data_IF_442409200441
#
_entry.id   IF_442409200441
#
_cell.length_a   1.000
_cell.length_b   1.000
_cell.length_c   1.000
_cell.angle_alpha   90.00
_cell.angle_beta   90.00
_cell.angle_gamma   90.00
#
_symmetry.space_group_name_H-M   'P 1'
#
loop_
_entity.id
_entity.type
_entity.pdbx_description
1 polymer ?
#
# COMPACT_ATOMS: atom_id res chain seq x y z
N UNK A 1 -16.28 5.17 -10.89
CA UNK A 1 -16.23 5.07 -9.47
C UNK A 1 -14.97 4.66 -9.29
N UNK A 2 -13.93 3.98 -9.51
CA UNK A 2 -12.58 3.84 -9.21
C UNK A 2 -11.67 5.37 -8.92
N UNK A 3 -11.93 6.15 -9.81
CA UNK A 3 -11.22 7.44 -9.96
C UNK A 3 -11.81 8.10 -8.77
N UNK A 4 -13.35 7.93 -8.80
CA UNK A 4 -13.28 9.12 -6.86
C UNK A 4 -12.75 7.91 -5.99
N UNK A 5 -12.54 6.95 -5.48
CA UNK A 5 -11.89 6.51 -4.49
C UNK A 5 -10.54 6.47 -4.54
N UNK A 6 -9.85 6.44 -5.29
CA UNK A 6 -8.73 6.78 -5.98
C UNK A 6 -8.36 8.39 -5.17
N UNK A 7 -8.89 9.54 -5.67
CA UNK A 7 -8.94 10.99 -5.52
C UNK A 7 -9.63 11.02 -3.89
N UNK A 8 -10.56 10.29 -3.72
CA UNK A 8 -11.13 10.77 -2.38
C UNK A 8 -9.92 10.33 -1.19
N UNK A 9 -9.24 8.62 -1.43
CA UNK A 9 -8.24 8.18 -0.51
C UNK A 9 -6.81 9.08 -0.75
N UNK A 10 -6.95 9.68 -1.77
CA UNK A 10 -5.64 10.30 -1.97
C UNK A 10 -5.70 11.97 -1.30
N UNK A 11 -6.99 12.39 -1.32
CA UNK A 11 -7.08 13.84 -0.76
C UNK A 11 -7.80 13.62 0.56
N UNK A 12 -7.96 12.63 1.12
CA UNK A 12 -7.85 12.65 2.61
C UNK A 12 -6.36 11.81 3.23
N UNK A 13 -5.60 11.46 2.31
CA UNK A 13 -4.28 11.38 2.71
C UNK A 13 -3.57 12.84 3.02
N UNK A 14 -3.78 13.20 1.62
CA UNK A 14 -3.09 15.09 1.91
C UNK A 14 -3.56 16.27 2.91
N UNK A 15 -4.61 15.76 3.29
CA UNK A 15 -5.44 16.62 4.44
C UNK A 15 -4.46 16.59 5.64
N UNK A 16 -4.56 14.66 5.83
CA UNK A 16 -3.93 14.00 6.99
C UNK A 16 -2.17 14.54 7.15
N UNK A 17 -1.47 14.38 5.81
CA UNK A 17 -0.50 14.60 5.94
C UNK A 17 -0.20 16.23 6.29
N UNK A 18 -1.20 17.26 5.69
CA UNK A 18 -0.58 18.89 5.41
C UNK A 18 -0.96 19.14 6.95
N UNK A 19 -2.42 18.84 7.44
CA UNK A 19 -2.90 19.48 8.28
C UNK A 19 -2.61 19.05 9.93
N UNK A 20 -2.68 17.37 9.98
CA UNK A 20 -2.79 16.91 11.53
C UNK A 20 -1.48 16.20 11.84
N UNK A 21 -0.32 16.00 10.70
CA UNK A 21 1.42 15.64 11.05
C UNK A 21 1.86 16.60 11.85
N UNK A 22 2.31 16.07 12.81
CA UNK A 22 3.44 16.92 13.25
C UNK A 22 4.45 17.70 12.02
N UNK A 23 4.95 18.81 12.35
CA UNK A 23 5.75 19.41 11.20
C UNK A 23 7.16 18.67 11.07
N UNK A 24 7.58 18.09 10.28
CA UNK A 24 8.42 17.09 10.07
C UNK A 24 8.74 17.45 8.49
N UNK A 25 10.36 17.23 8.09
CA UNK A 25 11.07 17.01 6.62
C UNK A 25 10.02 15.58 6.13
N UNK A 26 9.82 14.37 6.90
CA UNK A 26 9.19 13.62 6.35
C UNK A 26 7.84 14.01 5.87
N UNK A 27 7.15 14.56 6.44
CA UNK A 27 5.56 15.73 6.61
C UNK A 27 5.56 16.31 4.92
N UNK A 28 6.95 17.10 4.81
CA UNK A 28 6.63 17.68 3.78
C UNK A 28 6.66 16.72 1.96
N UNK A 29 7.65 16.13 2.56
CA UNK A 29 8.17 14.92 1.38
C UNK A 29 6.83 13.72 1.49
N UNK A 30 5.85 13.65 1.92
CA UNK A 30 5.07 12.73 1.59
C UNK A 30 3.93 13.95 1.56
N UNK A 31 3.76 14.86 1.74
CA UNK A 31 2.78 16.00 1.30
C UNK A 31 2.75 16.02 -0.49
N UNK A 32 4.19 16.38 -0.44
CA UNK A 32 4.32 16.52 -1.78
C UNK A 32 4.66 15.71 -3.06
N UNK A 33 4.78 14.25 -2.27
CA UNK A 33 4.70 13.24 -2.92
C UNK A 33 3.36 12.38 -3.15
N UNK A 34 2.05 12.90 -2.49
CA UNK A 34 0.83 12.70 -2.62
C UNK A 34 0.13 13.80 -3.85
N UNK A 35 0.27 15.33 -3.47
CA UNK A 35 0.18 15.83 -4.43
C UNK A 35 0.56 16.07 -5.95
N UNK A 36 1.95 15.53 -6.06
CA UNK A 36 2.55 15.20 -7.39
C UNK A 36 1.59 13.94 -7.97
N UNK A 37 1.60 12.96 -7.07
CA UNK A 37 0.62 11.63 -7.66
C UNK A 37 -0.92 11.78 -8.25
N UNK A 38 -1.67 12.81 -7.33
CA UNK A 38 -2.64 13.29 -8.02
C UNK A 38 -2.31 13.92 -9.41
N UNK A 39 -1.35 14.38 -9.48
CA UNK A 39 -1.00 15.57 -10.57
C UNK A 39 -0.66 14.66 -11.92
N UNK A 40 -0.13 13.19 -11.29
CA UNK A 40 0.55 13.06 -12.61
C UNK A 40 -0.52 11.54 -13.15
N UNK A 41 -1.75 10.90 -12.04
CA UNK A 41 -2.72 10.27 -12.04
C UNK A 41 -3.21 10.62 -13.57
N UNK A 42 -3.09 11.93 -14.52
CA UNK A 42 -3.82 12.03 -15.79
C UNK A 42 -3.23 11.68 -16.82
N UNK A 43 -1.75 11.19 -16.65
CA UNK A 43 -0.64 11.07 -17.62
C UNK A 43 -0.44 9.77 -17.94
N UNK A 44 -0.48 9.26 -18.98
CA UNK A 44 -0.13 7.75 -19.52
C UNK A 44 1.51 8.10 -20.43
N UNK A 45 2.36 7.00 -19.92
CA UNK A 45 3.52 6.99 -20.25
C UNK A 45 3.51 5.60 -21.34
N UNK A 46 4.28 5.74 -22.56
CA UNK A 46 4.17 4.30 -23.62
C UNK A 46 5.67 4.23 -23.45
N UNK A 47 5.95 3.33 -23.01
CA UNK A 47 7.37 2.34 -23.36
C UNK A 47 7.31 0.97 -24.25
N UNK A 48 7.35 -0.38 -23.25
CA UNK A 48 7.06 -1.58 -24.19
C UNK A 48 5.62 -1.92 -23.77
N UNK A 49 5.00 -1.14 -22.66
CA UNK A 49 3.55 -0.95 -22.04
C UNK A 49 2.91 0.32 -21.95
N UNK A 50 1.80 0.33 -21.88
CA UNK A 50 1.70 2.00 -21.32
C UNK A 50 1.31 1.70 -19.56
N UNK A 51 2.25 2.63 -19.35
CA UNK A 51 2.06 2.82 -17.74
C UNK A 51 1.46 4.26 -17.19
N UNK A 52 0.88 3.81 -15.97
CA UNK A 52 0.16 5.06 -15.33
C UNK A 52 1.50 5.91 -14.82
N UNK A 53 1.51 7.58 -15.18
CA UNK A 53 2.63 8.02 -14.63
C UNK A 53 3.04 8.10 -12.73
N UNK A 54 1.16 7.92 -12.08
CA UNK A 54 1.71 8.08 -10.73
C UNK A 54 1.35 6.54 -10.08
N UNK A 55 1.39 5.21 -11.03
CA UNK A 55 1.55 4.12 -10.87
C UNK A 55 3.86 4.06 -11.14
N UNK A 56 4.35 4.56 -11.66
CA UNK A 56 5.62 5.04 -11.71
C UNK A 56 6.10 5.96 -10.33
N UNK A 57 5.32 7.05 -9.72
CA UNK A 57 5.85 7.40 -8.85
C UNK A 57 5.77 6.78 -7.88
N UNK A 58 5.11 5.93 -7.35
CA UNK A 58 4.65 4.86 -6.62
C UNK A 58 5.37 3.85 -6.74
N UNK A 59 6.04 3.35 -7.60
CA UNK A 59 6.79 2.46 -7.32
C UNK A 59 8.35 2.57 -7.18
N UNK A 60 8.63 3.99 -8.05
CA UNK A 60 10.24 4.69 -7.09
C UNK A 60 10.39 5.17 -5.59
N UNK A 61 9.09 5.69 -5.37
CA UNK A 61 8.62 5.88 -4.06
C UNK A 61 8.85 4.72 -2.50
N UNK A 62 8.36 4.05 -3.44
CA UNK A 62 8.66 2.78 -2.36
C UNK A 62 9.99 1.68 -1.95
N UNK A 63 10.71 2.17 -3.49
CA UNK A 63 12.30 1.66 -3.56
C UNK A 63 12.56 2.55 -2.56
N UNK A 64 12.68 4.15 -2.24
CA UNK A 64 13.17 5.28 -1.87
C UNK A 64 12.86 5.28 -0.36
N UNK A 65 11.56 4.69 0.35
CA UNK A 65 11.04 4.34 1.78
C UNK A 65 11.95 3.33 2.49
N UNK A 66 11.99 2.02 1.81
CA UNK A 66 12.93 0.84 2.17
C UNK A 66 14.21 0.52 2.05
N UNK A 67 14.59 1.67 0.71
CA UNK A 67 16.19 1.53 0.04
C UNK A 67 16.18 0.09 -0.41
N UNK A 68 16.36 0.59 -1.89
CA UNK A 68 16.54 -0.73 -3.08
C UNK A 68 17.02 -2.11 -2.62
N UNK A 69 18.29 -1.88 -1.29
CA UNK A 69 19.09 -3.17 -0.56
C UNK A 69 18.68 -3.83 0.22
N UNK A 70 17.40 -2.93 1.23
CA UNK A 70 16.89 -3.85 2.61
C UNK A 70 16.01 -5.05 2.00
N UNK A 71 15.39 -4.71 1.30
CA UNK A 71 14.21 -6.20 1.10
C UNK A 71 15.08 -7.58 0.62
N UNK A 72 16.50 -7.40 -0.43
CA UNK A 72 17.54 -8.56 -0.78
C UNK A 72 18.04 -8.74 0.40
N UNK A 73 18.38 -7.92 0.98
CA UNK A 73 19.08 -8.51 2.43
C UNK A 73 19.00 -9.58 3.27
N UNK A 74 17.39 -9.27 3.66
CA UNK A 74 16.47 -10.58 4.05
C UNK A 74 16.02 -11.76 2.92
N UNK A 75 16.38 -12.46 3.33
CA UNK A 75 15.81 -13.53 2.89
C UNK A 75 14.55 -13.81 3.08
N UNK A 76 13.98 -13.77 4.26
CA UNK A 76 12.37 -13.59 4.71
C UNK A 76 11.74 -12.78 3.85
N UNK A 77 12.08 -11.38 3.87
CA UNK A 77 11.61 -10.40 3.35
C UNK A 77 11.21 -10.60 1.78
N UNK A 78 12.54 -11.11 1.00
CA UNK A 78 12.31 -11.46 0.07
C UNK A 78 11.54 -12.95 -0.36
N UNK A 79 11.28 -13.62 0.26
CA UNK A 79 10.09 -14.53 -0.10
C UNK A 79 8.98 -13.77 0.08
N UNK A 80 8.62 -12.82 1.31
CA UNK A 80 7.04 -12.43 1.45
C UNK A 80 6.92 -11.70 0.63
N UNK A 81 7.80 -10.54 -0.13
CA UNK A 81 7.68 -9.92 -0.87
C UNK A 81 7.65 -10.70 -2.60
N UNK A 82 7.96 -11.94 -3.04
CA UNK A 82 7.53 -12.90 -3.69
C UNK A 82 6.28 -13.60 -3.64
N UNK A 83 6.12 -13.99 -2.46
CA UNK A 83 4.74 -14.47 -2.39
C UNK A 83 3.49 -13.51 -2.81
N UNK A 84 3.87 -12.08 -2.41
CA UNK A 84 2.90 -11.20 -2.16
C UNK A 84 2.55 -10.69 -3.61
N UNK A 85 3.90 -10.79 -4.56
CA UNK A 85 3.56 -10.59 -6.12
C UNK A 85 2.87 -12.25 -6.79
N UNK A 86 3.39 -13.45 -6.57
CA UNK A 86 2.14 -14.47 -6.80
C UNK A 86 0.86 -14.47 -6.78
N UNK A 87 0.68 -13.60 -5.12
CA UNK A 87 -0.54 -13.82 -4.98
C UNK A 87 -1.16 -12.98 -5.24
N UNK A 88 -1.13 -12.00 -5.51
CA UNK A 88 -1.70 -10.76 -6.79
C UNK A 88 -1.82 -11.40 -7.83
N UNK A 89 -1.06 -11.65 -8.60
CA UNK A 89 -1.38 -12.27 -9.94
C UNK A 89 -2.21 -13.47 -10.16
N UNK A 90 -2.08 -14.40 -8.71
CA UNK A 90 -2.93 -15.59 -8.90
C UNK A 90 -4.20 -15.62 -8.67
N UNK A 91 -4.83 -14.43 -7.81
CA UNK A 91 -5.68 -13.97 -7.68
C UNK A 91 -6.31 -12.90 -8.50
N UNK A 92 -5.55 -12.04 -9.35
CA UNK A 92 -6.47 -11.53 -10.50
C UNK A 92 -6.89 -12.50 -11.73
N UNK A 93 -5.81 -13.52 -12.08
CA UNK A 93 -6.00 -14.60 -13.00
C UNK A 93 -7.06 -15.73 -12.45
N UNK A 94 -7.68 -15.72 -11.44
CA UNK A 94 -8.25 -16.91 -10.76
C UNK A 94 -9.16 -15.71 -11.28
N UNK A 95 -9.88 -14.57 -10.72
CA UNK A 95 -11.12 -13.87 -10.91
C UNK A 95 -10.97 -13.68 -12.45
N UNK A 96 -10.10 -13.36 -12.99
CA UNK A 96 -10.34 -13.44 -14.64
C UNK A 96 -11.02 -14.69 -14.82
N UNK A 97 -10.67 -15.74 -14.47
CA UNK A 97 -11.07 -17.08 -14.88
C UNK A 97 -12.36 -17.90 -14.44
N UNK A 98 -12.61 -17.68 -13.55
CA UNK A 98 -14.16 -17.88 -12.82
C UNK A 98 -14.53 -16.80 -11.67
N UNK A 99 -14.98 -16.25 -11.99
CA UNK A 99 -15.29 -14.69 -11.02
C UNK A 99 -16.21 -15.16 -10.06
N UNK A 100 -17.36 -16.35 -9.93
CA UNK A 100 -18.21 -17.11 -9.27
C UNK A 100 -17.84 -17.42 -8.18
N UNK A 101 -16.77 -17.68 -7.46
CA UNK A 101 -16.17 -17.87 -6.22
C UNK A 101 -16.01 -16.64 -5.42
N UNK A 102 -15.97 -15.80 -5.93
CA UNK A 102 -15.91 -13.89 -5.39
C UNK A 102 -16.95 -13.31 -4.86
N UNK A 103 -16.99 -13.85 -2.87
CA UNK A 103 -18.09 -13.19 -2.62
C UNK A 103 -17.97 -11.73 -1.96
N UNK A 104 -16.32 -11.61 -1.80
CA UNK A 104 -16.09 -10.08 -2.23
C UNK A 104 -15.26 -10.05 -3.25
N UNK A 105 -15.03 -8.71 -3.75
CA UNK A 105 -14.52 -7.88 -4.97
C UNK A 105 -13.04 -8.08 -4.66
N UNK A 106 -12.36 -8.82 -5.68
CA UNK A 106 -10.92 -9.15 -6.28
C UNK A 106 -10.21 -8.19 -5.26
N UNK A 107 -10.57 -6.86 -5.69
CA UNK A 107 -9.62 -5.86 -5.23
C UNK A 107 -9.76 -5.69 -3.72
N UNK A 108 -10.76 -6.15 -2.90
CA UNK A 108 -10.66 -5.62 -1.88
C UNK A 108 -9.97 -6.98 -0.98
N UNK A 109 -9.80 -8.06 -1.66
CA UNK A 109 -9.46 -9.01 -0.71
C UNK A 109 -8.04 -9.00 -0.56
N UNK A 110 -7.64 -8.53 -2.19
CA UNK A 110 -5.90 -8.71 -2.42
C UNK A 110 -5.07 -7.27 -1.31
N UNK A 111 -5.97 -6.16 -1.05
CA UNK A 111 -5.53 -4.96 -0.51
C UNK A 111 -5.48 -5.61 1.42
N UNK A 112 -6.50 -6.61 1.51
CA UNK A 112 -6.49 -6.97 2.94
C UNK A 112 -5.63 -8.12 3.29
N UNK A 113 -5.56 -9.05 2.23
CA UNK A 113 -4.38 -9.91 2.51
C UNK A 113 -2.87 -9.14 2.43
N UNK A 114 -2.62 -8.28 1.76
CA UNK A 114 -1.69 -7.93 1.87
C UNK A 114 -1.27 -6.68 3.05
N UNK A 115 -2.17 -6.09 3.63
CA UNK A 115 -2.15 -5.62 4.81
C UNK A 115 -1.86 -6.47 6.06
N UNK A 116 -2.63 -7.63 5.93
CA UNK A 116 -2.29 -8.49 6.91
C UNK A 116 -0.97 -8.72 6.60
N UNK A 117 -0.40 -9.40 5.73
CA UNK A 117 0.80 -10.09 5.48
C UNK A 117 2.03 -8.75 5.72
N UNK A 118 2.19 -7.42 5.37
CA UNK A 118 2.58 -6.71 5.86
C UNK A 118 2.89 -6.65 7.34
N UNK A 119 1.76 -6.15 7.79
CA UNK A 119 1.11 -6.32 9.15
C UNK A 119 2.02 -7.25 10.25
N UNK A 120 2.09 -8.52 9.82
CA UNK A 120 2.11 -9.72 10.54
C UNK A 120 3.93 -9.51 10.35
N UNK A 121 4.31 -8.87 9.45
CA UNK A 121 6.25 -9.32 9.07
C UNK A 121 7.03 -8.26 9.45
N UNK A 122 6.63 -7.29 9.48
CA UNK A 122 7.05 -5.88 9.58
C UNK A 122 6.57 -4.81 10.31
N UNK A 123 7.22 -4.51 11.28
CA UNK A 123 7.03 -3.55 12.76
C UNK A 123 7.50 -2.09 12.68
N UNK A 124 7.38 -1.88 11.19
CA UNK A 124 7.84 -0.21 11.38
C UNK A 124 6.97 0.60 10.29
N UNK A 125 6.38 1.37 10.79
CA UNK A 125 5.29 1.53 9.38
C UNK A 125 6.24 2.25 7.68
N UNK A 126 6.91 2.26 7.72
CA UNK A 126 8.02 2.66 6.53
C UNK A 126 8.27 1.36 5.66
N UNK A 127 8.43 0.29 6.47
CA UNK A 127 8.86 -0.98 6.05
C UNK A 127 7.43 -1.94 5.34
N UNK A 128 6.38 -1.43 6.67
CA UNK A 128 5.06 -2.08 5.60
C UNK A 128 4.46 -1.26 4.68
N UNK A 129 4.44 -0.06 4.94
CA UNK A 129 4.22 0.86 3.35
C UNK A 129 4.94 0.60 2.11
N UNK A 130 6.04 0.63 2.16
CA UNK A 130 7.31 -0.02 1.07
C UNK A 130 7.17 -1.12 0.28
N UNK A 131 6.56 -2.55 1.16
CA UNK A 131 6.43 -4.03 1.25
C UNK A 131 5.15 -4.07 0.90
N UNK A 132 4.34 -3.30 0.72
CA UNK A 132 2.93 -3.22 0.46
C UNK A 132 2.55 -2.73 -1.33
N UNK A 133 3.47 -1.52 -1.34
CA UNK A 133 3.48 -1.20 -2.85
C UNK A 133 4.27 -1.32 -3.50
N UNK A 134 5.41 -2.11 -3.52
CA UNK A 134 5.84 -2.79 -4.02
C UNK A 134 5.58 -3.85 -3.98
N UNK A 135 5.04 -5.02 -3.58
CA UNK A 135 4.37 -5.83 -4.14
C UNK A 135 2.97 -5.87 -4.84
N UNK A 136 2.29 -4.52 -4.79
CA UNK A 136 0.62 -4.34 -5.46
C UNK A 136 1.70 -3.82 -6.77
N UNK A 137 3.17 -3.19 -6.61
CA UNK A 137 3.10 -2.54 -8.00
C UNK A 137 3.98 -3.82 -9.00
N UNK A 138 4.43 -4.31 -8.53
CA UNK A 138 5.21 -5.69 -9.10
C UNK A 138 4.36 -6.68 -9.30
N UNK A 139 3.44 -7.12 -8.66
CA UNK A 139 1.85 -7.87 -9.14
C UNK A 139 0.96 -7.57 -9.84
N UNK A 140 1.04 -6.02 -10.06
CA UNK A 140 -0.06 -5.35 -11.32
C UNK A 140 1.09 -6.06 -12.88
N UNK A 141 2.17 -5.57 -12.54
CA UNK A 141 3.37 -5.54 -13.35
C UNK A 141 3.56 -7.22 -13.98
N UNK A 142 3.28 -8.06 -13.35
CA UNK A 142 3.29 -9.61 -13.08
C UNK A 142 2.11 -9.95 -13.87
N UNK A 143 0.92 -9.68 -13.42
CA UNK A 143 -0.50 -9.80 -13.89
C UNK A 143 -0.27 -9.24 -15.23
N UNK A 144 0.03 -7.39 -15.74
CA UNK A 144 -0.15 -7.30 -16.90
C UNK A 144 0.44 -7.72 -17.60
N UNK A 145 1.85 -8.56 -17.79
CA UNK A 145 2.82 -9.12 -18.76
C UNK A 145 2.05 -10.03 -19.15
N UNK A 146 1.11 -10.96 -18.31
CA UNK A 146 0.58 -12.04 -18.34
C UNK A 146 -0.57 -12.02 -19.34
N UNK A 147 -1.25 -11.24 -18.96
CA UNK A 147 -2.72 -10.92 -19.35
C UNK A 147 -2.51 -9.99 -20.91
N UNK A 148 -1.70 -9.19 -21.36
CA UNK A 148 -0.80 -8.77 -22.66
C UNK A 148 -1.24 -9.83 -23.94
N UNK A 149 -0.70 -10.95 -23.85
CA UNK A 149 -0.72 -12.03 -24.84
C UNK A 149 -2.35 -12.25 -25.16
N UNK A 150 -3.33 -11.83 -24.13
CA UNK A 150 -4.88 -12.21 -24.06
C UNK A 150 -5.48 -11.23 -24.65
N UNK A 151 -5.31 -10.06 -24.17
CA UNK A 151 -6.07 -9.00 -24.44
C UNK A 151 -5.35 -7.66 -25.32
N UNK A 152 -4.15 -8.12 -25.51
CA UNK A 152 -3.71 -6.55 -26.41
C UNK A 152 -2.92 -5.72 -25.33
N UNK A 153 -2.42 -4.37 -25.59
CA UNK A 153 -2.33 -3.49 -24.83
C UNK A 153 -2.80 -3.11 -23.69
N UNK A 154 -2.78 -3.05 -22.31
CA UNK A 154 -3.52 -3.10 -21.60
C UNK A 154 -2.23 -1.97 -20.72
N UNK A 155 -3.11 -0.93 -19.78
CA UNK A 155 -2.53 0.23 -18.90
C UNK A 155 -2.21 -0.75 -17.29
N UNK A 156 -0.79 -0.30 -17.42
CA UNK A 156 0.00 -0.62 -16.04
C UNK A 156 -0.66 0.42 -15.01
N UNK A 157 -1.29 0.22 -14.04
CA UNK A 157 -2.03 1.02 -12.77
C UNK A 157 -2.60 1.92 -13.40
N UNK A 158 -3.93 1.19 -13.92
CA UNK A 158 -5.03 2.00 -14.44
C UNK A 158 -5.81 2.60 -12.79
N UNK A 159 -6.90 3.49 -13.26
CA UNK A 159 -7.14 3.83 -11.70
C UNK A 159 -7.87 2.60 -11.09
N UNK A 160 -8.62 1.72 -11.61
CA UNK A 160 -8.39 0.38 -10.46
C UNK A 160 -7.55 -0.10 -9.63
N UNK A 161 -6.33 -0.05 -10.22
CA UNK A 161 -4.78 -0.38 -9.51
C UNK A 161 -4.65 0.96 -8.89
N UNK A 162 -4.95 2.31 -8.79
CA UNK A 162 -4.45 3.55 -8.62
C UNK A 162 -5.42 3.43 -6.67
N UNK A 163 -6.65 3.15 -6.73
CA UNK A 163 -7.55 3.18 -5.51
C UNK A 163 -7.09 2.01 -5.15
N UNK A 164 -6.92 0.99 -5.45
CA UNK A 164 -6.82 -0.19 -4.52
C UNK A 164 -5.23 0.05 -3.70
N UNK A 165 -4.55 0.90 -4.24
CA UNK A 165 -3.20 0.98 -3.49
C UNK A 165 -3.11 2.21 -2.76
N UNK A 166 -4.30 3.16 -2.83
CA UNK A 166 -4.25 4.58 -2.53
C UNK A 166 -4.84 3.96 -0.91
N UNK A 167 -6.06 3.17 -1.03
CA UNK A 167 -7.32 2.67 -0.33
C UNK A 167 -6.48 1.78 0.84
N UNK A 168 -5.49 0.43 0.33
CA UNK A 168 -4.77 0.18 1.24
C UNK A 168 -3.49 0.91 2.04
N UNK A 169 -3.02 1.88 1.18
CA UNK A 169 -2.32 2.84 1.88
C UNK A 169 -2.97 3.45 2.92
N UNK A 170 -4.14 3.94 3.06
CA UNK A 170 -5.19 4.21 3.83
C UNK A 170 -5.31 3.59 5.27
N UNK A 171 -5.93 2.30 4.77
CA UNK A 171 -5.63 1.03 5.80
C UNK A 171 -4.61 0.87 6.54
N UNK A 172 -3.25 1.20 6.04
CA UNK A 172 -1.95 0.82 7.05
C UNK A 172 -1.92 1.84 7.74
N UNK A 173 -1.93 2.85 7.56
CA UNK A 173 -1.93 4.48 8.04
C UNK A 173 -2.59 4.12 9.41
N UNK A 174 -4.26 3.76 8.86
CA UNK A 174 -5.26 3.89 10.46
C UNK A 174 -4.73 2.13 11.02
N UNK A 175 -4.62 1.46 10.51
CA UNK A 175 -3.80 0.36 11.56
C UNK A 175 -2.84 0.80 12.52
N UNK A 176 -2.17 1.44 11.67
CA UNK A 176 -0.64 1.86 12.55
C UNK A 176 -1.19 2.73 13.87
N UNK A 177 -1.80 3.74 13.36
CA UNK A 177 -2.69 4.33 14.46
C UNK A 177 -3.49 3.76 15.84
N UNK A 178 -3.98 2.85 15.10
CA UNK A 178 -5.17 1.58 16.26
C UNK A 178 -3.58 1.19 17.48
N UNK A 179 -2.61 0.79 16.27
CA UNK A 179 -1.86 -0.03 17.33
C UNK A 179 -1.11 1.28 18.38
N UNK A 180 -0.44 2.36 17.85
CA UNK A 180 -0.35 3.81 18.71
C UNK A 180 -1.13 3.70 19.72
N UNK A 181 -2.42 3.79 19.64
CA UNK A 181 -3.43 4.04 20.73
C UNK A 181 -3.46 2.68 21.91
N UNK A 182 -3.71 1.44 20.99
CA UNK A 182 -3.50 0.56 22.33
C UNK A 182 -2.37 0.09 23.16
N UNK A 183 -1.13 0.83 22.55
CA UNK A 183 0.29 0.59 23.45
C UNK A 183 -0.08 2.21 24.42
N UNK A 184 -0.69 2.99 23.83
CA UNK A 184 -0.70 4.24 25.00
C UNK A 184 -1.75 3.87 26.05
N UNK A 185 -2.86 3.26 25.69
CA UNK A 185 -3.45 2.74 26.47
C UNK A 185 -3.09 1.66 27.67
N UNK A 186 -2.36 0.56 27.12
CA UNK A 186 -2.09 -0.16 27.97
C UNK A 186 -0.84 0.32 28.83
N UNK A 187 0.07 1.13 28.45
CA UNK A 187 0.85 1.80 29.52
C UNK A 187 0.23 2.81 30.11
N UNK A 188 -0.72 3.54 29.58
CA UNK A 188 -1.62 4.07 31.14
C UNK A 188 -2.11 3.43 32.33
N UNK A 189 -3.07 2.32 31.60
CA UNK A 189 -3.48 1.26 32.52
C UNK A 189 -2.18 0.63 33.35
N UNK A 190 -1.22 0.44 33.26
CA UNK A 190 -0.44 -0.21 33.68
C UNK A 190 0.54 0.74 34.76
N UNK A 191 0.30 1.84 34.51
CA UNK A 191 0.95 3.14 35.62
C UNK A 191 -0.41 3.13 36.37
N UNK A 192 -1.45 3.12 35.88
CA UNK A 192 -2.41 3.60 37.74
C UNK A 192 -2.45 2.16 38.06
N UNK A 193 -2.42 0.75 37.65
CA UNK A 193 -2.19 -0.04 38.65
C UNK A 193 -1.14 0.04 39.37
N UNK A 194 -0.03 0.50 39.04
CA UNK A 194 1.46 0.30 40.11
C UNK A 194 1.24 1.45 40.78
N UNK A 195 0.46 2.85 40.75
CA UNK A 195 0.11 3.40 41.41
C UNK A 195 -1.27 3.11 42.24
N UNK A 196 -1.71 2.53 42.25
CA UNK A 196 -2.76 1.40 43.60
C UNK A 196 -1.85 0.65 44.98
N UNK A 197 -1.05 -0.06 44.09
CA UNK A 197 -0.28 -0.69 44.78
C UNK A 197 1.01 -0.44 45.84
N UNK A 198 1.39 0.88 45.34
CA UNK A 198 2.13 1.83 45.97
C UNK A 198 1.62 2.26 47.56
N UNK A 199 0.08 2.99 47.41
CA UNK A 199 -0.96 3.05 48.05
C UNK A 199 -1.28 2.27 49.38
N UNK A 200 -1.49 0.65 49.02
CA UNK A 200 -2.04 -0.01 50.37
C UNK A 200 -0.69 -0.45 50.79
#
# INVERSE_FOLDING_TARGET
MEEFYYYWSMWFLWVLTTFILEKNRIRLFASAFILLNIILSMYQLRFILFFNAAYLLFYTGAFWLNGYLSIYKSVRRLFLHLAMVFAYGFLFLFALYDPVWFILKPEWLIIMLFVIMTAAFEKSFASRLALFVLGMCQGELLYSLIIRKLYGDIVVGGFSWLSMCSAGIVLIFGMSQCERLVHQIHQIWKRLNKGATKMS
#
